data_IF_191862244729
#
_entry.id   IF_191862244729
#
_cell.length_a   1.000
_cell.length_b   1.000
_cell.length_c   1.000
_cell.angle_alpha   90.00
_cell.angle_beta   90.00
_cell.angle_gamma   90.00
#
_symmetry.space_group_name_H-M   'P 1'
#
loop_
_entity.id
_entity.type
_entity.pdbx_description
1 polymer ?
#
# COMPACT_ATOMS: atom_id res chain seq x y z
N UNK A 1 -5.08 14.90 -6.77
CA UNK A 1 -5.15 13.29 -7.61
C UNK A 1 -5.68 12.15 -6.43
N UNK A 2 -6.07 11.27 -6.95
CA UNK A 2 -6.71 10.06 -5.73
C UNK A 2 -5.62 8.91 -5.94
N UNK A 3 -5.45 8.40 -5.04
CA UNK A 3 -5.48 7.36 -4.33
C UNK A 3 -5.62 6.36 -3.74
N UNK A 4 -5.92 5.76 -3.97
CA UNK A 4 -7.19 3.98 -3.88
C UNK A 4 -7.24 2.66 -4.40
N UNK A 5 -8.14 1.89 -3.79
CA UNK A 5 -7.71 0.60 -3.72
C UNK A 5 -8.94 -0.03 -3.61
N UNK A 6 -9.36 -0.67 -5.01
CA UNK A 6 -10.33 -1.46 -4.84
C UNK A 6 -10.33 -3.00 -4.46
N UNK A 7 -11.42 -3.44 -4.27
CA UNK A 7 -10.91 -5.00 -3.74
C UNK A 7 -12.31 -6.17 -4.16
N UNK A 8 -12.62 -7.29 -4.68
CA UNK A 8 -13.25 -7.85 -5.44
C UNK A 8 -14.48 -8.07 -5.06
N UNK A 9 -14.85 -7.67 -4.16
CA UNK A 9 -16.19 -7.64 -3.05
C UNK A 9 -16.58 -6.87 -3.58
N UNK A 10 -16.45 -5.42 -4.31
CA UNK A 10 -16.70 -3.91 -4.23
C UNK A 10 -16.42 -2.92 -3.61
N UNK A 11 -15.48 -3.10 -2.09
CA UNK A 11 -15.10 -2.13 -1.38
C UNK A 11 -13.90 -1.19 -2.47
N UNK A 12 -14.50 -0.20 -1.54
CA UNK A 12 -13.56 1.10 -1.82
C UNK A 12 -12.43 1.76 -0.95
N UNK A 13 -11.39 1.88 -1.17
CA UNK A 13 -10.57 3.08 -0.17
C UNK A 13 -9.99 4.09 -0.70
N UNK A 14 -11.04 5.49 -1.35
CA UNK A 14 -10.48 6.38 -1.52
C UNK A 14 -9.58 7.34 -0.66
N UNK A 15 -8.70 7.96 -1.17
CA UNK A 15 -7.55 9.29 -0.47
C UNK A 15 -7.28 9.84 -1.71
N UNK A 16 -7.64 11.06 -0.73
CA UNK A 16 -7.61 12.33 -1.41
C UNK A 16 -6.30 13.22 -1.53
N UNK A 17 -5.33 13.06 -2.00
CA UNK A 17 -4.22 13.98 -1.96
C UNK A 17 -4.15 15.43 -2.82
N UNK A 18 -3.87 16.18 -1.67
CA UNK A 18 -3.58 17.50 -1.64
C UNK A 18 -3.11 17.95 -2.87
N UNK A 19 -4.17 18.94 -3.68
CA UNK A 19 -3.96 19.40 -4.61
C UNK A 19 -2.25 20.36 -4.57
N UNK A 20 -1.58 20.43 -6.06
CA UNK A 20 -0.30 20.64 -6.24
C UNK A 20 0.78 19.70 -5.33
N UNK A 21 0.39 18.81 -4.38
CA UNK A 21 1.41 17.76 -3.56
C UNK A 21 1.37 16.68 -4.82
N UNK A 22 2.69 16.31 -5.36
CA UNK A 22 3.25 15.52 -6.42
C UNK A 22 3.54 14.25 -5.29
N UNK A 23 2.93 13.00 -5.46
CA UNK A 23 3.18 11.77 -4.49
C UNK A 23 4.78 11.37 -5.20
N UNK A 24 5.87 11.58 -4.13
CA UNK A 24 7.07 10.97 -4.11
C UNK A 24 6.95 9.75 -3.04
N UNK A 25 8.16 9.23 -3.30
CA UNK A 25 8.17 7.55 -2.11
C UNK A 25 7.79 8.25 -0.96
N UNK A 26 8.38 9.41 -0.11
CA UNK A 26 7.54 9.51 1.50
C UNK A 26 6.35 9.67 1.26
N UNK A 27 5.53 10.48 0.28
CA UNK A 27 3.90 10.60 0.44
C UNK A 27 3.83 9.19 0.42
N UNK A 28 4.46 8.20 -1.04
CA UNK A 28 3.34 7.02 -1.35
C UNK A 28 3.59 6.41 -0.02
N UNK A 29 4.96 6.03 1.11
CA UNK A 29 4.94 5.15 2.30
C UNK A 29 4.30 5.64 2.84
N UNK A 30 3.87 6.89 3.82
CA UNK A 30 3.04 7.71 4.37
C UNK A 30 1.21 6.92 3.75
N UNK A 31 0.86 7.11 3.04
CA UNK A 31 -0.40 6.71 2.40
C UNK A 31 -0.39 5.08 2.83
N UNK A 32 0.66 4.33 2.08
CA UNK A 32 0.26 3.20 2.49
C UNK A 32 0.26 2.48 3.93
N UNK A 33 1.17 3.11 5.04
CA UNK A 33 1.02 2.79 6.15
C UNK A 33 -0.33 3.29 6.97
N UNK A 34 -0.68 4.69 6.92
CA UNK A 34 -1.58 5.12 7.42
C UNK A 34 -3.21 4.75 7.00
N UNK A 35 -3.10 4.88 5.79
CA UNK A 35 -4.45 4.74 5.37
C UNK A 35 -4.39 3.29 4.19
N UNK A 36 -3.96 2.39 3.77
CA UNK A 36 -3.91 1.54 3.05
C UNK A 36 -3.77 0.43 4.13
N UNK A 37 -2.98 -0.18 4.53
CA UNK A 37 -2.59 -1.20 5.78
C UNK A 37 -3.88 -1.28 6.67
N UNK A 38 -4.31 -0.03 7.19
CA UNK A 38 -4.76 0.78 8.10
C UNK A 38 -6.54 0.06 7.67
N UNK A 39 -7.27 0.34 6.76
CA UNK A 39 -7.89 -0.14 5.74
C UNK A 39 -8.27 -1.41 5.38
N UNK A 40 -7.03 -2.25 4.86
CA UNK A 40 -7.12 -3.73 4.66
C UNK A 40 -7.07 -4.53 5.85
N UNK A 41 -6.49 -4.04 7.09
CA UNK A 41 -6.33 -4.91 8.29
C UNK A 41 -7.94 -5.19 8.91
N UNK A 42 -8.79 -3.84 8.83
CA UNK A 42 -9.99 -3.76 9.35
C UNK A 42 -10.97 -4.40 8.60
N UNK A 43 -10.71 -4.70 7.39
CA UNK A 43 -11.29 -5.34 6.36
C UNK A 43 -11.26 -6.79 6.21
N UNK A 44 -9.85 -6.86 6.01
CA UNK A 44 -10.00 -8.37 5.09
C UNK A 44 -8.88 -9.03 6.06
N UNK A 45 -8.02 -8.09 6.75
CA UNK A 45 -6.67 -8.92 7.58
C UNK A 45 -5.69 -9.26 6.46
N UNK A 46 -4.57 -8.98 7.34
CA UNK A 46 -3.26 -8.89 6.03
C UNK A 46 -2.93 -10.35 5.63
N UNK A 47 -2.75 -11.28 6.15
CA UNK A 47 -2.52 -12.60 6.00
C UNK A 47 -3.03 -13.11 4.61
N UNK A 48 -4.50 -12.64 4.42
CA UNK A 48 -5.48 -13.17 3.49
C UNK A 48 -5.33 -12.21 2.23
N UNK A 49 -4.88 -11.50 2.08
CA UNK A 49 -4.64 -10.66 0.88
C UNK A 49 -3.64 -10.53 -0.35
N UNK A 50 -3.82 -10.19 -1.20
CA UNK A 50 -2.84 -10.24 -2.56
C UNK A 50 -2.91 -8.25 -2.71
N UNK A 51 -2.22 -8.09 -3.12
CA UNK A 51 -1.74 -6.90 -3.73
C UNK A 51 -1.11 -6.70 -4.88
N UNK A 52 -2.02 -6.38 -5.91
CA UNK A 52 -2.07 -6.14 -7.48
C UNK A 52 -1.88 -4.37 -6.88
N UNK A 53 -0.43 -3.82 -8.13
CA UNK A 53 -0.42 -2.56 -8.46
C UNK A 53 0.61 -2.39 -9.46
N UNK A 54 0.96 -1.05 -10.43
CA UNK A 54 1.74 -0.73 -11.57
C UNK A 54 2.98 -0.75 -10.61
N UNK A 55 3.85 -0.47 -11.31
CA UNK A 55 5.75 -1.33 -11.37
C UNK A 55 6.21 0.36 -11.30
N UNK A 56 5.60 1.52 -10.98
CA UNK A 56 5.71 2.75 -10.93
C UNK A 56 7.14 3.22 -10.04
N UNK A 57 7.96 4.10 -10.34
CA UNK A 57 9.25 3.99 -9.80
C UNK A 57 9.83 4.62 -8.43
N UNK A 58 8.45 5.08 -8.13
CA UNK A 58 8.26 5.80 -6.26
C UNK A 58 8.62 4.09 -5.50
N UNK A 59 8.58 3.25 -5.82
CA UNK A 59 7.89 2.26 -5.25
C UNK A 59 9.02 1.61 -4.20
N UNK A 60 10.62 1.48 -4.79
CA UNK A 60 12.17 0.41 -4.22
C UNK A 60 11.26 -0.74 -4.56
N UNK A 61 11.90 -1.76 -4.65
CA UNK A 61 11.84 -3.40 -4.30
C UNK A 61 10.30 -3.96 -4.86
N UNK A 62 10.38 -4.82 -5.02
CA UNK A 62 8.89 -4.98 -5.65
C UNK A 62 7.81 -5.80 -4.93
N UNK A 63 6.58 -5.37 -4.92
CA UNK A 63 5.58 -5.65 -3.62
C UNK A 63 5.38 -7.37 -3.64
N UNK A 64 5.78 -8.08 -5.17
CA UNK A 64 5.67 -9.14 -5.32
C UNK A 64 6.70 -10.18 -4.70
N UNK A 65 7.63 -9.59 -3.89
CA UNK A 65 8.68 -10.13 -2.75
C UNK A 65 8.14 -10.23 -1.13
N UNK A 66 6.96 -9.05 -0.83
CA UNK A 66 6.26 -9.08 0.10
C UNK A 66 5.11 -10.04 0.02
N UNK A 67 4.46 -10.46 -0.39
CA UNK A 67 2.91 -10.60 -0.39
C UNK A 67 3.40 -12.57 0.12
N UNK A 68 2.99 -12.62 1.65
CA UNK A 68 3.03 -14.05 1.93
C UNK A 68 4.47 -14.31 3.02
N UNK A 69 4.92 -12.98 3.58
CA UNK A 69 5.37 -12.34 4.54
C UNK A 69 4.22 -11.81 5.80
N UNK A 70 4.89 -12.72 7.09
CA UNK A 70 3.90 -12.23 8.37
C UNK A 70 4.10 -10.40 8.23
N UNK A 71 2.67 -9.99 8.64
CA UNK A 71 2.72 -8.70 8.83
C UNK A 71 4.03 -7.91 9.32
N UNK A 72 4.67 -8.29 10.16
CA UNK A 72 6.28 -8.31 11.37
C UNK A 72 6.88 -8.00 10.05
N UNK A 73 7.28 -8.95 9.17
CA UNK A 73 8.16 -9.08 7.90
C UNK A 73 7.66 -8.62 6.90
N UNK A 74 6.39 -8.28 6.22
CA UNK A 74 6.38 -7.54 5.56
C UNK A 74 6.55 -5.71 5.40
N UNK A 75 6.17 -5.49 7.08
CA UNK A 75 6.47 -3.80 7.42
C UNK A 75 8.32 -3.93 7.22
N UNK A 76 9.03 -4.86 7.44
CA UNK A 76 10.68 -4.97 7.61
C UNK A 76 10.61 -4.79 5.97
N UNK A 77 10.28 -5.86 5.36
CA UNK A 77 11.10 -5.96 4.04
C UNK A 77 10.62 -4.33 3.33
N UNK A 78 9.66 -3.97 3.48
CA UNK A 78 9.04 -2.42 3.47
C UNK A 78 10.06 -1.48 3.70
N UNK A 79 10.87 -1.34 4.52
CA UNK A 79 11.53 -0.80 5.52
C UNK A 79 13.29 -1.09 4.44
N UNK A 80 13.29 -2.16 4.61
CA UNK A 80 15.13 -2.57 3.73
C UNK A 80 14.81 -2.67 2.45
N UNK A 81 13.71 -2.45 1.80
CA UNK A 81 13.65 -1.86 0.50
C UNK A 81 14.15 -0.46 0.12
N UNK A 82 14.09 0.48 1.24
CA UNK A 82 14.73 1.89 1.11
C UNK A 82 15.78 2.09 1.71
#
# INVERSE_FOLDING_TARGET
MVFGAVASDGSLMPHFVEAGLKINTVEYVHILEEVFFSWMDEKFGLDNVVLIQDSHHAMGPRPQDLVGQESSQFREGLKLAL
#
